data_IF_679283755348
#
_entry.id   IF_679283755348
#
_cell.length_a   1.000
_cell.length_b   1.000
_cell.length_c   1.000
_cell.angle_alpha   90.00
_cell.angle_beta   90.00
_cell.angle_gamma   90.00
#
_symmetry.space_group_name_H-M   'P 1'
#
loop_
_entity.id
_entity.type
_entity.pdbx_description
1 polymer ?
#
# COMPACT_ATOMS: atom_id res chain seq x y z
N UNK A 1 4.83 -7.13 -0.02
CA UNK A 1 4.71 -6.98 1.33
C UNK A 1 3.29 -7.63 1.58
N UNK A 2 3.38 -7.55 3.17
CA UNK A 2 2.30 -8.40 3.66
C UNK A 2 1.62 -7.52 4.98
N UNK A 3 0.72 -6.73 5.90
CA UNK A 3 0.48 -6.34 6.61
C UNK A 3 -1.01 -6.28 7.45
N UNK A 4 -1.12 -6.49 8.50
CA UNK A 4 -2.13 -6.77 9.22
C UNK A 4 -2.46 -5.63 9.85
N UNK A 5 -4.23 -5.52 9.73
CA UNK A 5 -5.27 -4.40 10.08
C UNK A 5 -6.24 -5.11 10.65
N UNK A 6 -6.60 -4.25 11.57
CA UNK A 6 -8.12 -4.36 12.60
C UNK A 6 -8.83 -3.39 12.11
N UNK A 7 -10.30 -3.74 11.05
CA UNK A 7 -11.38 -2.96 10.81
C UNK A 7 -12.39 -3.04 11.99
N UNK A 8 -12.23 -1.65 12.44
CA UNK A 8 -13.13 -1.37 13.57
C UNK A 8 -14.43 -1.33 13.12
N UNK A 9 -14.81 -0.97 11.98
CA UNK A 9 -16.36 -1.04 11.10
C UNK A 9 -16.76 -2.51 10.79
N UNK A 10 -15.98 -3.50 10.71
CA UNK A 10 -16.15 -4.72 10.73
C UNK A 10 -15.89 -6.08 11.76
N UNK A 11 -15.06 -5.26 12.36
CA UNK A 11 -14.84 -6.09 13.70
C UNK A 11 -13.57 -7.35 13.46
N UNK A 12 -12.99 -7.11 12.28
CA UNK A 12 -12.69 -8.11 12.08
C UNK A 12 -10.64 -8.08 11.78
N UNK A 13 -10.34 -8.89 11.80
CA UNK A 13 -8.61 -8.80 10.83
C UNK A 13 -8.40 -9.55 9.67
N UNK A 14 -7.88 -7.99 8.85
CA UNK A 14 -7.57 -8.54 7.53
C UNK A 14 -5.73 -8.34 7.66
N UNK A 15 -6.01 -9.34 6.88
CA UNK A 15 -4.42 -9.63 5.86
C UNK A 15 -4.12 -9.71 5.01
N UNK A 16 -3.62 -8.26 4.31
CA UNK A 16 -3.46 -7.66 3.00
C UNK A 16 -1.48 -8.12 2.82
N UNK A 17 -2.30 -8.78 1.27
CA UNK A 17 -0.51 -9.69 0.53
C UNK A 17 -0.94 -8.19 -0.72
N UNK A 18 0.21 -7.34 -1.04
CA UNK A 18 0.68 -6.69 -1.89
C UNK A 18 1.49 -6.57 -2.70
N UNK A 19 1.56 -7.23 -3.66
CA UNK A 19 2.66 -6.65 -4.75
C UNK A 19 2.81 -5.60 -5.22
N UNK A 20 3.97 -4.61 -4.97
CA UNK A 20 4.51 -3.72 -6.15
C UNK A 20 4.74 -4.31 -7.10
N UNK A 21 4.62 -3.16 -8.32
CA UNK A 21 5.29 -3.74 -9.39
C UNK A 21 6.80 -3.05 -9.71
N UNK A 22 7.46 -3.99 -10.14
CA UNK A 22 9.07 -2.97 -10.14
C UNK A 22 9.23 -1.78 -11.10
N UNK A 23 8.70 -0.93 -11.42
CA UNK A 23 8.53 0.11 -12.20
C UNK A 23 8.36 1.12 -10.53
N UNK A 24 7.30 0.69 -10.00
CA UNK A 24 6.97 1.60 -8.66
C UNK A 24 8.03 1.48 -7.29
N UNK A 25 8.60 -0.20 -7.20
CA UNK A 25 10.05 -0.27 -6.56
C UNK A 25 11.07 1.00 -7.22
N UNK A 26 11.42 0.52 -8.18
CA UNK A 26 12.60 1.54 -8.54
C UNK A 26 12.02 2.80 -8.45
N UNK A 27 10.36 3.45 -8.55
CA UNK A 27 10.65 4.92 -8.58
C UNK A 27 10.69 4.86 -6.95
N UNK A 28 10.77 4.48 -5.62
CA UNK A 28 10.74 4.66 -4.37
C UNK A 28 12.24 4.60 -3.80
N UNK A 29 13.38 3.62 -4.78
CA UNK A 29 14.88 3.69 -4.48
C UNK A 29 15.48 4.45 -5.35
N UNK A 30 15.16 5.54 -6.59
CA UNK A 30 15.91 5.55 -7.28
C UNK A 30 15.69 7.47 -6.69
N UNK A 31 17.07 8.03 -6.60
CA UNK A 31 16.73 9.23 -6.72
C UNK A 31 16.71 10.48 -7.80
N UNK A 32 15.90 11.13 -8.22
CA UNK A 32 15.56 11.68 -9.11
C UNK A 32 17.34 12.31 -10.02
N UNK A 33 17.28 11.81 -10.65
CA UNK A 33 19.01 12.37 -11.28
C UNK A 33 18.41 13.86 -11.89
N UNK A 34 18.18 14.71 -11.50
CA UNK A 34 17.93 16.28 -12.20
C UNK A 34 17.06 17.01 -10.77
N UNK A 35 18.07 17.26 -10.01
CA UNK A 35 17.75 19.14 -9.69
C UNK A 35 16.22 19.89 -8.71
N UNK A 36 15.17 18.62 -9.07
CA UNK A 36 14.01 19.06 -9.12
C UNK A 36 12.78 18.26 -8.59
N UNK A 37 13.24 16.90 -8.60
CA UNK A 37 12.28 15.80 -8.29
C UNK A 37 12.69 14.99 -7.30
N UNK A 38 11.91 14.95 -6.12
CA UNK A 38 11.29 14.98 -5.20
C UNK A 38 11.06 13.25 -5.06
N UNK A 39 11.55 12.49 -3.94
CA UNK A 39 11.72 11.27 -4.14
C UNK A 39 10.06 10.53 -3.44
N UNK A 40 9.66 9.31 -3.86
CA UNK A 40 8.70 8.84 -3.68
C UNK A 40 9.20 8.29 -2.10
N UNK A 41 8.79 9.19 -0.73
CA UNK A 41 9.70 8.10 0.01
C UNK A 41 8.18 7.99 1.13
N UNK A 42 7.00 8.19 0.70
CA UNK A 42 5.76 7.74 1.79
C UNK A 42 4.84 7.56 0.74
N UNK A 43 4.27 5.79 1.16
CA UNK A 43 3.19 5.41 0.68
C UNK A 43 1.86 5.45 1.51
N UNK A 44 1.21 6.22 1.25
CA UNK A 44 -0.43 5.66 1.94
C UNK A 44 -0.89 4.55 1.58
N UNK A 45 -1.70 4.27 2.82
CA UNK A 45 -2.47 2.62 2.32
C UNK A 45 -4.26 3.23 2.85
N UNK A 46 -4.77 3.58 1.83
CA UNK A 46 -6.48 3.46 2.20
C UNK A 46 -6.89 2.08 2.47
N UNK A 47 -7.26 1.93 3.73
CA UNK A 47 -8.05 1.26 4.08
C UNK A 47 -9.74 1.05 4.57
N UNK A 48 -10.82 -0.21 3.79
CA UNK A 48 -11.79 0.49 4.09
C UNK A 48 -12.83 -1.05 4.44
N UNK A 49 -13.81 -0.81 5.18
CA UNK A 49 -14.42 -1.90 5.78
C UNK A 49 -14.84 -2.89 3.83
N UNK A 50 -14.73 -4.49 4.22
CA UNK A 50 -15.04 -5.41 3.67
C UNK A 50 -13.59 -5.91 2.83
N UNK A 51 -12.45 -5.25 3.14
CA UNK A 51 -11.25 -5.91 2.95
C UNK A 51 -10.61 -5.05 1.71
N UNK A 52 -10.79 -3.91 1.13
CA UNK A 52 -10.51 -3.01 -0.17
C UNK A 52 -9.45 -2.08 0.72
N UNK A 53 -8.30 -2.30 -0.25
CA UNK A 53 -6.97 -1.12 -0.03
C UNK A 53 -6.84 -0.36 -1.08
N UNK A 54 -6.47 0.74 -1.18
CA UNK A 54 -5.88 1.45 -2.68
C UNK A 54 -4.79 1.94 -1.55
N UNK A 55 -3.69 2.51 -2.72
CA UNK A 55 -2.45 3.12 -2.88
C UNK A 55 -1.76 4.21 -3.43
N UNK A 56 -1.55 4.78 -2.69
CA UNK A 56 -0.89 5.93 -3.16
C UNK A 56 0.51 6.19 -3.28
N UNK A 57 1.64 6.72 -3.82
CA UNK A 57 2.90 7.14 -3.43
C UNK A 57 2.61 8.75 -3.52
N UNK A 58 3.49 9.26 -2.52
CA UNK A 58 3.35 10.22 -2.05
C UNK A 58 4.71 11.11 -2.58
N UNK A 59 5.17 12.30 -3.09
CA UNK A 59 6.39 13.14 -3.22
C UNK A 59 6.48 13.86 -2.44
N UNK A 60 8.02 14.36 -1.72
CA UNK A 60 8.13 15.22 -0.96
C UNK A 60 7.66 16.39 -1.20
N UNK A 61 7.04 16.58 -2.47
CA UNK A 61 7.23 18.33 -3.06
C UNK A 61 5.64 18.96 -3.35
N UNK A 62 4.51 18.06 -2.37
CA UNK A 62 3.56 18.51 -2.78
C UNK A 62 2.39 17.55 -2.53
N UNK A 63 0.89 18.11 -2.59
CA UNK A 63 -0.01 17.11 -2.55
C UNK A 63 -0.50 16.40 -3.70
N UNK A 64 1.01 15.91 -4.79
CA UNK A 64 0.52 15.15 -5.64
C UNK A 64 0.69 13.50 -5.19
N UNK A 65 -0.59 13.28 -4.64
CA UNK A 65 -0.80 11.91 -4.72
C UNK A 65 -1.05 11.00 -5.77
N UNK A 66 0.16 10.37 -6.36
CA UNK A 66 -0.12 9.61 -7.78
C UNK A 66 -0.47 8.39 -7.19
N UNK A 67 -2.09 8.10 -7.74
CA UNK A 67 -2.67 6.57 -7.35
C UNK A 67 -1.80 5.71 -8.39
N UNK A 68 -0.82 4.67 -7.61
CA UNK A 68 -0.35 3.69 -8.39
C UNK A 68 -1.21 2.75 -8.76
N UNK A 69 -1.26 2.23 -9.84
CA UNK A 69 -1.34 1.12 -10.51
C UNK A 69 -1.26 -0.25 -9.93
N UNK A 70 -1.88 -0.86 -8.77
CA UNK A 70 -1.44 -1.58 -8.29
C UNK A 70 -1.41 -3.12 -9.15
N UNK A 71 -0.56 -3.72 -9.15
CA UNK A 71 -0.66 -5.16 -9.66
C UNK A 71 -1.88 -6.26 -9.59
N UNK A 72 -1.38 -6.41 -8.35
CA UNK A 72 -2.18 -7.46 -7.63
C UNK A 72 -2.21 -6.83 -5.67
N UNK A 73 -3.36 -6.86 -5.32
CA UNK A 73 -3.78 -7.07 -3.96
C UNK A 73 -4.87 -7.83 -3.48
N UNK A 74 -4.28 -9.08 -2.74
CA UNK A 74 -4.98 -9.92 -2.03
C UNK A 74 -5.09 -9.54 -0.89
N UNK A 75 -6.97 -9.54 0.12
CA UNK A 75 -7.05 -9.40 1.35
C UNK A 75 -7.88 -10.58 1.97
N UNK A 76 -7.37 -10.81 2.90
CA UNK A 76 -7.99 -12.18 3.84
C UNK A 76 -8.26 -12.00 4.97
N UNK A 77 -9.42 -12.50 5.62
CA UNK A 77 -9.83 -12.48 6.85
C UNK A 77 -10.59 -13.54 6.97
N UNK A 78 -10.73 -13.55 8.06
CA UNK A 78 -11.40 -14.97 9.44
C UNK A 78 -10.41 -16.63 8.86
N UNK A 79 -11.08 -17.16 8.81
CA UNK A 79 -10.14 -19.01 8.66
C UNK A 79 -9.27 -18.94 7.24
N UNK A 80 -9.32 -18.00 6.72
CA UNK A 80 -8.21 -17.67 5.49
C UNK A 80 -7.26 -16.72 6.04
N UNK A 81 -7.00 -16.63 7.10
CA UNK A 81 -6.04 -15.59 7.60
C UNK A 81 -4.58 -16.35 7.74
N UNK A 82 -3.72 -16.39 6.78
CA UNK A 82 -2.64 -17.28 7.28
C UNK A 82 -1.59 -17.03 8.08
N UNK A 83 -1.26 -15.63 8.56
CA UNK A 83 0.12 -15.03 8.89
C UNK A 83 -0.49 -14.20 10.23
N UNK A 84 -1.86 -13.51 9.91
CA UNK A 84 -1.96 -13.00 10.86
C UNK A 84 -3.36 -13.32 11.86
N UNK A 85 -3.14 -14.51 12.30
CA UNK A 85 -4.24 -14.98 13.21
C UNK A 85 -4.26 -14.81 14.72
N UNK A 86 -5.49 -14.21 14.92
CA UNK A 86 -5.51 -13.49 16.52
C UNK A 86 -6.12 -15.24 17.18
#
# INVERSE_FOLDING_TARGET
>A
MVFCWNSIADKKVYETHLVLPQSVRQSMITPARTGNTTQYKTMLLGLSPGGKVLVWLQDEGGPQNNRVPIVNINTLSGDKLAICKS
#
